data_IF_430241860107
#
_entry.id   IF_430241860107
#
_cell.length_a   1.000
_cell.length_b   1.000
_cell.length_c   1.000
_cell.angle_alpha   90.00
_cell.angle_beta   90.00
_cell.angle_gamma   90.00
#
_symmetry.space_group_name_H-M   'P 1'
#
loop_
_entity.id
_entity.type
_entity.pdbx_description
1 polymer ?
#
# COMPACT_ATOMS: atom_id res chain seq x y z
N UNK A 1 -26.47 0.07 -14.32
CA UNK A 1 -26.20 -0.65 -13.19
C UNK A 1 -26.11 -0.31 -11.82
N UNK A 2 -26.77 -1.16 -10.62
CA UNK A 2 -26.89 -0.13 -9.62
C UNK A 2 -25.25 -0.22 -9.33
N UNK A 3 -25.08 0.88 -8.25
CA UNK A 3 -24.17 1.55 -7.79
C UNK A 3 -23.80 0.98 -6.23
N UNK A 4 -22.29 0.80 -6.53
CA UNK A 4 -21.77 0.32 -5.08
C UNK A 4 -21.70 0.87 -3.99
N UNK A 5 -21.09 2.28 -4.38
CA UNK A 5 -20.62 3.37 -3.67
C UNK A 5 -22.22 3.84 -3.52
N UNK A 6 -22.65 4.96 -2.61
CA UNK A 6 -23.27 6.22 -2.89
C UNK A 6 -23.22 7.31 -3.10
N UNK A 7 -23.61 8.02 -3.57
CA UNK A 7 -24.07 9.35 -4.82
C UNK A 7 -22.57 9.95 -3.76
N UNK A 8 -23.05 10.27 -2.44
CA UNK A 8 -21.99 11.04 -1.03
C UNK A 8 -20.45 10.64 -1.50
N UNK A 9 -20.34 9.51 -1.37
CA UNK A 9 -18.98 8.38 -1.50
C UNK A 9 -18.10 8.88 -2.66
N UNK A 10 -18.92 8.98 -4.07
CA UNK A 10 -18.63 9.11 -5.25
C UNK A 10 -17.85 10.61 -5.61
N UNK A 11 -18.85 11.61 -4.86
CA UNK A 11 -19.19 13.10 -4.66
C UNK A 11 -17.45 13.03 -3.79
N UNK A 12 -17.73 12.62 -2.95
CA UNK A 12 -16.39 12.45 -1.34
C UNK A 12 -14.89 12.34 -2.17
N UNK A 13 -14.88 11.36 -3.31
CA UNK A 13 -13.46 10.85 -3.64
C UNK A 13 -13.51 11.57 -4.70
N UNK A 14 -13.68 12.12 -5.28
CA UNK A 14 -13.62 13.19 -6.24
C UNK A 14 -13.55 14.85 -6.08
N UNK A 15 -14.20 14.94 -4.71
CA UNK A 15 -13.72 16.45 -4.32
C UNK A 15 -12.54 15.96 -3.35
N UNK A 16 -12.46 15.18 -2.05
CA UNK A 16 -11.28 14.91 -1.62
C UNK A 16 -10.53 14.10 -1.74
N UNK A 17 -10.40 13.31 -3.02
CA UNK A 17 -9.19 12.64 -3.52
C UNK A 17 -9.32 10.86 -2.96
N UNK A 18 -10.86 10.88 -2.21
CA UNK A 18 -10.64 9.83 -1.13
C UNK A 18 -12.10 9.24 -0.80
N UNK A 19 -12.36 8.39 -0.47
CA UNK A 19 -13.55 8.02 0.19
C UNK A 19 -14.15 7.56 0.99
N UNK A 20 -14.86 6.68 1.92
CA UNK A 20 -14.77 5.64 3.37
C UNK A 20 -15.77 4.89 3.12
N UNK A 21 -15.22 3.54 3.06
CA UNK A 21 -16.71 2.49 2.96
C UNK A 21 -17.00 1.82 3.96
N UNK A 22 -17.85 2.33 5.19
CA UNK A 22 -17.53 0.87 6.43
C UNK A 22 -18.14 -0.29 5.92
N UNK A 23 -17.94 -1.34 7.00
CA UNK A 23 -18.63 -2.24 6.56
C UNK A 23 -18.52 -3.43 5.30
N UNK A 24 -17.79 -2.55 4.54
CA UNK A 24 -17.51 -2.87 3.21
C UNK A 24 -16.98 -4.51 3.67
N UNK A 25 -16.34 -4.92 4.51
CA UNK A 25 -15.02 -6.48 4.56
C UNK A 25 -16.21 -6.34 5.82
N UNK A 26 -16.61 -8.24 5.88
CA UNK A 26 -17.26 -8.85 7.51
C UNK A 26 -16.16 -8.93 8.41
N UNK A 27 -16.37 -9.32 9.46
CA UNK A 27 -15.18 -9.33 10.36
C UNK A 27 -14.63 -10.98 10.31
N UNK A 28 -15.33 -12.06 9.72
CA UNK A 28 -14.71 -13.46 9.26
C UNK A 28 -13.99 -12.97 8.20
N UNK A 29 -13.94 -12.67 7.56
CA UNK A 29 -13.31 -12.09 6.04
C UNK A 29 -11.83 -11.28 6.77
N UNK A 30 -12.31 -10.14 7.66
CA UNK A 30 -10.74 -10.05 8.30
C UNK A 30 -10.18 -10.63 8.64
N UNK A 31 -11.07 -11.50 9.84
CA UNK A 31 -10.12 -12.96 10.51
C UNK A 31 -9.62 -13.94 9.76
N UNK A 32 -10.12 -13.93 8.28
CA UNK A 32 -9.17 -14.90 7.47
C UNK A 32 -8.17 -14.48 6.73
N UNK A 33 -7.88 -13.25 6.26
CA UNK A 33 -7.40 -12.47 5.61
C UNK A 33 -6.04 -12.59 6.71
N UNK A 34 -6.37 -12.41 7.89
CA UNK A 34 -5.31 -12.13 8.87
C UNK A 34 -4.39 -13.28 9.08
N UNK A 35 -5.14 -14.42 9.47
CA UNK A 35 -4.74 -15.62 9.61
C UNK A 35 -3.56 -16.09 8.26
N UNK A 36 -4.42 -15.86 6.98
CA UNK A 36 -3.52 -16.24 5.74
C UNK A 36 -2.25 -15.75 5.66
N UNK A 37 -1.65 -14.33 6.16
CA UNK A 37 -1.11 -13.80 5.80
C UNK A 37 0.41 -14.40 7.52
N UNK A 38 -0.56 -14.02 8.06
CA UNK A 38 0.32 -14.95 9.42
C UNK A 38 0.91 -16.46 8.59
N UNK A 39 -0.17 -16.80 7.86
CA UNK A 39 0.59 -18.38 7.80
C UNK A 39 1.54 -18.10 6.39
N UNK A 40 1.29 -17.23 6.06
CA UNK A 40 2.14 -17.20 5.04
C UNK A 40 4.32 -15.96 5.38
N UNK A 41 4.03 -15.38 6.69
CA UNK A 41 4.99 -15.08 7.76
C UNK A 41 5.57 -16.39 8.28
N UNK A 42 4.81 -17.86 8.63
CA UNK A 42 5.40 -18.64 9.30
C UNK A 42 5.88 -19.72 8.09
N UNK A 43 5.54 -20.13 7.14
CA UNK A 43 5.91 -20.60 5.82
C UNK A 43 6.87 -20.29 5.24
N UNK A 44 7.51 -18.35 5.19
CA UNK A 44 8.39 -17.88 4.13
C UNK A 44 9.55 -17.97 5.04
N UNK A 45 10.59 -18.46 4.53
CA UNK A 45 12.31 -18.78 4.96
C UNK A 45 12.80 -17.38 4.70
N UNK A 46 13.11 -16.55 5.38
CA UNK A 46 14.48 -15.46 5.35
C UNK A 46 15.27 -15.83 4.38
N UNK A 47 15.55 -15.61 2.99
CA UNK A 47 16.93 -15.59 2.75
C UNK A 47 18.34 -15.41 3.83
N UNK A 48 19.57 -15.88 2.96
CA UNK A 48 21.13 -15.19 3.58
C UNK A 48 20.45 -13.90 4.09
N UNK A 49 20.43 -13.05 2.73
CA UNK A 49 20.16 -11.82 2.57
C UNK A 49 18.36 -11.14 3.38
N UNK A 50 18.74 -10.36 5.15
CA UNK A 50 17.25 -10.24 5.33
C UNK A 50 16.83 -9.11 5.01
N UNK A 51 16.21 -8.26 4.17
CA UNK A 51 15.46 -7.32 3.89
C UNK A 51 15.05 -6.66 4.58
N UNK A 52 14.93 -5.96 5.48
CA UNK A 52 14.59 -5.01 5.94
C UNK A 52 13.86 -3.97 4.97
N UNK A 53 12.56 -3.61 5.51
CA UNK A 53 12.29 -2.00 4.59
C UNK A 53 11.98 -1.21 5.38
N UNK A 54 13.07 -0.15 4.75
CA UNK A 54 13.52 0.94 5.14
C UNK A 54 12.81 2.55 4.15
N UNK A 55 11.91 3.44 4.94
CA UNK A 55 12.01 4.61 4.46
C UNK A 55 13.20 5.49 4.06
N UNK A 56 14.31 5.34 4.12
CA UNK A 56 15.55 5.72 4.20
C UNK A 56 16.08 5.66 2.41
N UNK A 57 15.90 6.75 1.53
CA UNK A 57 15.90 6.34 0.41
C UNK A 57 17.56 6.37 -0.37
N UNK A 58 18.38 6.15 0.72
CA UNK A 58 19.65 5.62 -0.01
C UNK A 58 19.50 3.64 0.27
N UNK A 59 19.17 3.76 1.39
CA UNK A 59 19.09 1.85 1.33
C UNK A 59 18.39 1.53 -0.05
N UNK A 60 16.96 2.10 -0.36
CA UNK A 60 15.98 1.78 -1.35
C UNK A 60 16.71 1.43 -2.47
N UNK A 61 17.98 2.26 -2.97
CA UNK A 61 18.37 2.28 -3.99
C UNK A 61 19.24 0.91 -5.14
N UNK A 62 19.46 0.12 -3.81
CA UNK A 62 20.21 -1.16 -4.01
C UNK A 62 19.33 -2.35 -3.64
N UNK A 63 18.34 -2.58 -2.84
CA UNK A 63 17.77 -2.92 -2.96
C UNK A 63 16.81 -4.68 -4.37
N UNK A 64 17.91 -5.69 -4.48
CA UNK A 64 17.38 -6.47 -5.07
C UNK A 64 16.39 -7.06 -5.06
N UNK A 65 16.25 -7.18 -3.75
CA UNK A 65 14.84 -8.35 -3.10
C UNK A 65 13.74 -7.31 -3.33
N UNK A 66 13.56 -6.56 -2.84
CA UNK A 66 12.70 -5.24 -3.25
C UNK A 66 12.31 -5.30 -4.53
N UNK A 67 12.90 -5.15 -5.38
CA UNK A 67 13.10 -4.31 -6.93
C UNK A 67 12.69 -6.00 -7.84
N UNK A 68 12.92 -7.13 -7.26
CA UNK A 68 12.42 -8.84 -7.75
C UNK A 68 11.10 -8.44 -7.15
N UNK A 69 10.37 -8.50 -6.11
CA UNK A 69 8.88 -8.74 -5.33
C UNK A 69 8.31 -8.65 -5.95
N UNK A 70 8.01 -7.64 -7.10
CA UNK A 70 6.99 -7.19 -8.44
C UNK A 70 5.76 -8.63 -8.34
N UNK A 71 6.92 -10.13 -8.86
CA UNK A 71 5.78 -10.80 -9.45
C UNK A 71 6.05 -12.49 -8.11
N UNK A 72 6.25 -11.59 -6.76
CA UNK A 72 6.36 -13.00 -6.28
C UNK A 72 5.60 -12.42 -4.63
N UNK A 73 5.32 -13.51 -3.32
CA UNK A 73 4.70 -13.05 -2.18
C UNK A 73 6.31 -13.26 -1.27
N UNK A 74 6.69 -11.64 -0.47
CA UNK A 74 8.00 -11.86 0.00
C UNK A 74 7.73 -11.28 1.44
N UNK A 75 8.45 -11.38 2.02
CA UNK A 75 8.05 -10.26 3.89
C UNK A 75 9.44 -9.80 3.70
N UNK A 76 9.19 -8.56 4.24
CA UNK A 76 9.89 -7.82 4.82
C UNK A 76 9.74 -7.11 6.34
N UNK A 77 11.33 -7.13 7.01
CA UNK A 77 11.60 -7.19 8.28
C UNK A 77 10.93 -5.35 8.59
N UNK A 78 10.33 -5.74 9.59
CA UNK A 78 10.65 -3.62 10.32
C UNK A 78 12.08 -3.29 10.88
N UNK A 79 11.83 -1.78 10.66
CA UNK A 79 13.53 -1.03 10.71
C UNK A 79 13.36 -1.62 12.76
N UNK A 80 14.51 -2.07 12.87
CA UNK A 80 14.57 -2.32 14.40
C UNK A 80 14.14 -3.70 14.63
N UNK A 81 13.83 -4.53 14.12
CA UNK A 81 13.64 -6.18 13.93
C UNK A 81 14.64 -6.91 14.25
N UNK A 82 16.26 -6.09 13.17
CA UNK A 82 17.26 -7.24 13.55
C UNK A 82 18.35 -6.33 14.52
N UNK A 83 18.87 -6.90 15.00
CA UNK A 83 19.99 -6.36 15.69
C UNK A 83 21.11 -6.34 14.75
N UNK A 84 22.30 -5.68 15.29
CA UNK A 84 23.39 -5.61 14.46
C UNK A 84 24.12 -7.01 13.94
N UNK A 85 24.10 -7.89 14.32
CA UNK A 85 24.03 -9.46 14.50
C UNK A 85 23.34 -9.92 13.20
N UNK A 86 22.56 -9.02 12.91
CA UNK A 86 21.59 -9.78 11.86
C UNK A 86 20.50 -10.27 12.29
N UNK A 87 20.35 -11.02 13.17
CA UNK A 87 19.34 -11.81 14.71
C UNK A 87 17.93 -11.25 14.89
N UNK A 88 17.10 -11.79 15.05
CA UNK A 88 15.70 -11.15 15.35
C UNK A 88 15.96 -10.47 16.83
N UNK A 89 15.20 -9.56 16.72
CA UNK A 89 15.09 -8.65 18.28
C UNK A 89 13.56 -9.29 18.86
N UNK A 90 12.89 -9.37 18.21
CA UNK A 90 11.49 -10.18 18.57
C UNK A 90 10.79 -11.66 17.62
N UNK A 91 9.53 -12.10 18.24
CA UNK A 91 9.67 -13.46 17.38
C UNK A 91 9.25 -12.87 15.73
N UNK A 92 9.25 -13.85 15.05
CA UNK A 92 8.99 -13.50 13.47
C UNK A 92 7.56 -13.10 12.64
N UNK A 93 6.74 -13.29 13.24
CA UNK A 93 5.57 -12.77 13.09
C UNK A 93 5.56 -10.86 13.88
N UNK A 94 6.04 -11.05 14.57
CA UNK A 94 5.92 -9.41 15.22
C UNK A 94 7.34 -8.44 14.87
N UNK A 95 7.72 -9.21 13.53
CA UNK A 95 9.20 -8.71 13.42
C UNK A 95 8.72 -8.43 11.58
N UNK A 96 7.91 -8.75 11.24
CA UNK A 96 7.37 -8.42 9.63
C UNK A 96 6.87 -7.16 9.38
N UNK A 97 7.47 -5.95 8.80
CA UNK A 97 5.91 -5.13 8.37
C UNK A 97 5.34 -5.21 7.19
N UNK A 98 5.35 -6.07 6.54
CA UNK A 98 4.60 -6.35 5.13
C UNK A 98 5.54 -7.51 4.04
N UNK A 99 4.06 -7.91 3.56
CA UNK A 99 4.27 -8.73 2.66
C UNK A 99 3.88 -7.98 1.03
N UNK A 100 4.43 -8.11 0.32
CA UNK A 100 4.23 -7.75 -0.81
C UNK A 100 5.00 -8.78 -2.07
N UNK A 101 4.19 -8.44 -3.52
CA UNK A 101 4.17 -7.92 -3.80
C UNK A 101 2.48 -7.67 -4.76
N UNK A 102 2.51 -9.30 -5.19
CA UNK A 102 1.48 -9.97 -5.72
C UNK A 102 0.38 -10.98 -4.88
N UNK A 103 0.23 -10.99 -3.97
CA UNK A 103 -0.60 -11.86 -3.08
C UNK A 103 -2.04 -12.18 -3.90
N UNK A 104 -2.86 -10.93 -4.20
CA UNK A 104 -3.83 -10.75 -5.39
C UNK A 104 -3.92 -12.06 -6.51
N UNK A 105 -2.48 -12.77 -7.07
CA UNK A 105 -2.30 -13.34 -7.72
C UNK A 105 -2.12 -14.86 -7.51
N UNK A 106 -1.16 -14.45 -6.86
CA UNK A 106 -0.33 -15.97 -5.98
C UNK A 106 -0.97 -16.92 -5.21
N UNK A 107 -1.90 -16.12 -4.46
CA UNK A 107 -2.33 -16.74 -2.94
C UNK A 107 -3.48 -16.52 -3.33
N UNK A 108 -4.42 -18.21 -3.02
CA UNK A 108 -5.85 -18.29 -3.22
C UNK A 108 -6.62 -17.58 -2.34
N UNK A 109 -6.49 -16.97 -1.22
CA UNK A 109 -7.16 -15.93 -0.37
C UNK A 109 -7.03 -14.94 -0.79
N UNK A 110 -6.07 -14.30 -1.08
CA UNK A 110 -6.08 -13.41 -1.26
C UNK A 110 -6.55 -12.69 -2.74
N UNK A 111 -6.23 -13.75 -3.80
CA UNK A 111 -6.66 -13.49 -5.08
C UNK A 111 -8.64 -13.79 -5.13
N UNK A 112 -9.06 -14.50 -4.32
CA UNK A 112 -10.26 -14.99 -4.05
C UNK A 112 -10.72 -13.08 -3.65
N UNK A 113 -9.80 -12.73 -2.32
CA UNK A 113 -10.46 -11.14 -2.13
C UNK A 113 -10.74 -10.05 -3.05
N UNK A 114 -9.28 -10.68 -3.36
CA UNK A 114 -9.05 -9.02 -4.43
C UNK A 114 -10.19 -8.85 -5.87
N UNK A 115 -10.34 -10.37 -6.60
CA UNK A 115 -11.35 -9.87 -7.39
C UNK A 115 -12.55 -10.34 -7.81
N UNK A 116 -13.55 -9.42 -6.53
CA UNK A 116 -14.56 -9.59 -6.20
C UNK A 116 -15.59 -8.68 -7.00
N UNK A 117 -16.78 -8.71 -7.67
CA UNK A 117 -17.54 -7.96 -8.62
C UNK A 117 -17.72 -6.89 -7.35
N UNK A 118 -17.91 -6.33 -5.93
CA UNK A 118 -18.20 -5.76 -5.13
C UNK A 118 -16.87 -4.38 -5.89
N UNK A 119 -15.86 -5.08 -5.35
CA UNK A 119 -14.62 -4.28 -5.74
C UNK A 119 -14.80 -3.49 -7.49
N UNK A 120 -14.88 -4.21 -8.32
CA UNK A 120 -14.82 -4.05 -9.58
C UNK A 120 -16.28 -2.72 -9.71
N UNK A 121 -17.11 -2.87 -8.95
CA UNK A 121 -18.30 -1.99 -8.57
C UNK A 121 -17.59 -0.71 -7.93
N UNK A 122 -17.34 -0.83 -7.05
CA UNK A 122 -16.58 1.02 -6.73
C UNK A 122 -15.69 1.09 -7.65
N UNK A 123 -14.92 0.30 -8.13
CA UNK A 123 -13.55 1.04 -8.95
C UNK A 123 -14.42 1.65 -10.14
N UNK A 124 -15.71 1.35 -10.86
CA UNK A 124 -16.16 1.45 -11.73
C UNK A 124 -17.24 3.09 -11.57
N UNK A 125 -17.65 2.87 -9.97
CA UNK A 125 -18.21 4.22 -9.48
C UNK A 125 -17.36 5.57 -9.61
N UNK A 126 -15.77 4.80 -9.20
CA UNK A 126 -15.32 5.89 -9.43
C UNK A 126 -14.23 6.39 -10.76
N UNK A 127 -15.29 6.07 -11.40
CA UNK A 127 -14.38 6.59 -13.12
C UNK A 127 -13.39 5.26 -13.42
N UNK A 128 -12.96 4.04 -12.73
CA UNK A 128 -12.09 3.30 -13.07
C UNK A 128 -12.44 1.81 -13.61
N UNK A 129 -13.66 2.30 -14.83
CA UNK A 129 -13.99 0.53 -15.03
C UNK A 129 -13.20 -0.73 -15.69
N UNK A 130 -12.25 -0.17 -16.37
CA UNK A 130 -11.46 -0.89 -16.75
C UNK A 130 -9.97 -1.17 -15.50
N UNK A 131 -10.47 -1.57 -14.70
CA UNK A 131 -9.31 -1.58 -13.30
C UNK A 131 -8.64 -3.00 -13.47
N UNK A 132 -7.07 -3.04 -13.69
CA UNK A 132 -5.99 -4.18 -13.27
C UNK A 132 -5.47 -3.67 -12.35
N UNK A 133 -5.48 -4.97 -11.40
CA UNK A 133 -5.02 -5.06 -10.46
C UNK A 133 -3.46 -5.28 -10.86
N UNK A 134 -2.48 -3.93 -9.60
CA UNK A 134 -1.29 -4.05 -10.12
C UNK A 134 -0.23 -4.37 -9.40
N UNK A 135 -1.25 -4.58 -7.88
CA UNK A 135 -0.20 -4.61 -6.75
C UNK A 135 -0.83 -4.59 -5.52
N UNK A 136 -0.14 -5.69 -4.79
CA UNK A 136 -0.55 -5.98 -3.23
C UNK A 136 0.18 -5.83 -2.19
N UNK A 137 -0.67 -5.18 -0.78
CA UNK A 137 0.67 -5.42 0.45
C UNK A 137 -0.38 -5.89 1.62
N UNK A 138 0.45 -6.65 1.99
CA UNK A 138 0.05 -6.77 3.58
C UNK A 138 0.67 -6.19 4.59
N UNK A 139 0.38 -4.84 5.49
CA UNK A 139 0.88 -4.31 6.52
C UNK A 139 0.61 -4.27 7.41
N UNK A 140 1.60 -4.67 8.32
CA UNK A 140 1.52 -5.36 9.77
C UNK A 140 1.71 -3.75 10.45
N UNK A 141 2.00 -3.02 11.02
CA UNK A 141 2.15 -1.93 11.68
C UNK A 141 2.25 -2.52 13.19
N UNK A 142 3.25 -3.44 13.76
CA UNK A 142 4.06 -4.14 14.60
C UNK A 142 3.70 -3.10 16.14
N UNK A 143 3.16 -3.35 16.97
CA UNK A 143 2.92 -2.72 18.08
C UNK A 143 4.84 -2.66 18.30
N UNK A 144 4.73 -0.97 18.94
CA UNK A 144 6.08 -1.13 19.63
C UNK A 144 6.90 -0.43 18.26
N UNK A 145 7.01 -0.72 17.18
CA UNK A 145 7.84 -0.81 16.31
C UNK A 145 7.44 -0.46 14.62
N UNK A 146 6.30 -0.48 14.56
CA UNK A 146 5.74 -0.25 13.56
C UNK A 146 5.71 1.17 13.01
N UNK A 147 6.87 1.37 12.08
CA UNK A 147 7.50 2.49 11.41
C UNK A 147 6.44 3.91 10.61
N UNK A 148 6.60 4.92 11.07
CA UNK A 148 6.31 5.87 9.94
C UNK A 148 6.48 5.58 8.83
N UNK A 149 4.92 5.28 8.02
CA UNK A 149 4.89 5.62 6.48
C UNK A 149 4.82 6.92 5.84
N UNK A 150 6.29 7.35 5.51
CA UNK A 150 6.53 9.06 5.09
C UNK A 150 5.19 9.66 4.07
N UNK A 151 5.11 11.13 4.48
CA UNK A 151 4.00 11.96 3.44
C UNK A 151 4.30 11.58 1.52
N UNK A 152 3.40 10.60 0.83
CA UNK A 152 3.70 10.49 -0.25
C UNK A 152 2.23 9.99 -0.82
N UNK A 153 2.56 10.44 -2.48
CA UNK A 153 1.37 10.03 -3.69
C UNK A 153 1.91 8.58 -3.94
N UNK A 154 0.39 8.13 -4.32
CA UNK A 154 1.33 5.99 -4.78
C UNK A 154 1.60 6.15 -6.42
N UNK A 155 1.21 7.24 -7.25
CA UNK A 155 1.35 7.75 -8.44
C UNK A 155 2.93 7.95 -8.34
N UNK A 156 3.88 8.25 -7.20
CA UNK A 156 4.84 8.33 -7.24
C UNK A 156 5.88 6.76 -8.01
N UNK A 157 5.42 5.94 -7.46
CA UNK A 157 6.06 4.30 -7.28
C UNK A 157 5.84 3.99 -8.69
N UNK A 158 3.99 3.75 -8.76
CA UNK A 158 3.47 3.09 -9.74
C UNK A 158 2.56 3.75 -10.92
N UNK A 159 3.47 4.60 -11.26
CA UNK A 159 3.19 5.54 -12.65
C UNK A 159 2.41 5.25 -13.88
N UNK A 160 1.33 5.93 -14.28
CA UNK A 160 0.81 5.46 -15.30
C UNK A 160 0.03 6.88 -16.42
N UNK A 161 0.57 6.81 -17.86
CA UNK A 161 -0.05 7.78 -18.58
C UNK A 161 -1.18 7.65 -19.03
N UNK A 162 -2.33 8.13 -19.03
CA UNK A 162 -2.59 9.23 -18.22
C UNK A 162 -2.92 8.85 -16.35
N UNK A 163 -2.44 9.29 -15.80
CA UNK A 163 -2.63 9.06 -14.20
C UNK A 163 -3.37 8.38 -13.92
N UNK A 164 -3.61 6.96 -13.27
CA UNK A 164 -5.06 6.61 -13.32
C UNK A 164 -4.72 5.17 -11.85
N UNK A 165 -3.65 5.70 -11.15
CA UNK A 165 -3.23 4.45 -9.87
C UNK A 165 -4.78 4.90 -9.09
N UNK A 166 -5.32 3.79 -8.76
CA UNK A 166 -5.75 4.04 -7.50
C UNK A 166 -5.40 3.11 -6.48
N UNK A 167 -5.49 3.54 -4.91
CA UNK A 167 -5.25 2.56 -3.91
C UNK A 167 -6.71 2.30 -3.04
N UNK A 168 -6.51 1.10 -2.50
CA UNK A 168 -8.18 0.25 -1.55
C UNK A 168 -7.07 -0.23 -0.95
N UNK A 169 -7.56 0.42 0.13
CA UNK A 169 -7.02 0.02 2.00
C UNK A 169 -7.90 -0.49 2.43
N UNK A 170 -7.79 -1.64 3.08
CA UNK A 170 -9.07 -2.50 4.07
C UNK A 170 -8.21 -2.53 5.21
N UNK A 171 -9.19 -2.06 6.40
CA UNK A 171 -8.86 -2.10 7.99
C UNK A 171 -8.46 -3.49 8.06
N UNK A 172 -8.29 -4.06 8.42
CA UNK A 172 -8.35 -5.69 8.63
C UNK A 172 -8.26 -5.48 10.36
N UNK A 173 -8.04 -4.50 10.93
CA UNK A 173 -8.13 -4.33 12.92
C UNK A 173 -8.84 -2.68 12.98
N UNK A 174 -9.06 -2.45 13.81
CA UNK A 174 -9.60 -0.97 13.95
C UNK A 174 -8.10 -0.24 13.89
N UNK A 175 -8.08 0.90 13.16
CA UNK A 175 -7.22 1.83 12.75
C UNK A 175 -7.58 3.22 13.68
N UNK A 176 -6.48 3.23 14.68
CA UNK A 176 -6.74 4.67 15.58
C UNK A 176 -5.07 5.58 14.91
N UNK A 177 -5.18 6.93 15.80
CA UNK A 177 -4.44 7.47 15.56
C UNK A 177 -3.10 7.05 16.60
N UNK A 178 -3.70 6.45 17.46
CA UNK A 178 -2.29 6.05 18.55
C UNK A 178 -1.80 4.39 17.66
N UNK A 179 -2.12 3.88 17.07
CA UNK A 179 -1.69 2.60 16.46
C UNK A 179 -1.59 2.85 15.13
N UNK A 180 -1.60 4.10 14.63
CA UNK A 180 -0.99 4.46 13.34
C UNK A 180 -2.00 4.27 11.74
N UNK A 181 -3.29 4.37 12.01
CA UNK A 181 -4.68 5.25 10.92
C UNK A 181 -3.89 5.85 9.66
N UNK A 182 -4.17 5.96 8.74
CA UNK A 182 -4.10 6.83 7.63
C UNK A 182 -4.57 7.96 8.08
N UNK A 183 -3.56 9.17 7.77
CA UNK A 183 -4.21 10.05 7.32
C UNK A 183 -4.12 10.51 5.41
N UNK A 184 -4.88 11.82 5.36
CA UNK A 184 -5.13 11.95 4.08
C UNK A 184 -5.03 13.79 4.05
N UNK A 185 -4.34 14.26 3.10
CA UNK A 185 -4.71 15.73 2.49
C UNK A 185 -5.71 16.14 1.54
N UNK A 186 -7.00 16.09 1.93
CA UNK A 186 -8.74 16.30 1.48
C UNK A 186 -7.97 17.50 0.09
N UNK A 187 -8.41 17.34 -0.85
CA UNK A 187 -8.14 17.37 -1.93
C UNK A 187 -6.81 17.79 -2.86
N UNK A 188 -5.88 17.41 -2.04
CA UNK A 188 -4.65 17.37 -2.16
C UNK A 188 -3.99 16.59 -4.20
N UNK A 189 -4.51 15.29 -4.10
CA UNK A 189 -4.70 14.62 -5.19
C UNK A 189 -4.89 15.80 -6.87
N UNK A 190 -5.61 17.60 -6.41
CA UNK A 190 -5.40 17.92 -7.67
C UNK A 190 -4.43 18.74 -7.37
N UNK A 191 -3.28 18.51 -6.63
CA UNK A 191 -1.76 19.17 -7.00
C UNK A 191 -1.12 18.36 -7.65
N UNK A 192 0.19 18.94 -8.64
CA UNK A 192 0.74 17.99 -9.14
C UNK A 192 1.32 16.88 -8.46
N UNK A 193 1.49 15.58 -9.85
CA UNK A 193 2.57 14.95 -9.31
C UNK A 193 4.03 15.41 -8.57
N UNK A 194 4.45 15.24 -7.65
CA UNK A 194 6.10 15.62 -7.40
C UNK A 194 7.14 15.13 -7.86
N UNK A 195 7.22 13.83 -7.56
CA UNK A 195 8.16 12.96 -7.84
C UNK A 195 8.25 11.74 -9.08
N UNK A 196 9.15 11.08 -9.24
CA UNK A 196 8.83 9.64 -10.12
C UNK A 196 9.69 8.17 -9.50
N UNK A 197 9.45 7.50 -8.61
CA UNK A 197 11.25 6.30 -8.54
C UNK A 197 10.70 5.89 -9.67
N UNK A 198 11.98 5.96 -10.22
CA UNK A 198 12.05 5.22 -11.43
C UNK A 198 13.71 3.86 -11.37
N UNK A 199 13.47 2.63 -12.31
CA UNK A 199 14.10 2.08 -12.34
C UNK A 199 15.54 2.85 -13.16
N UNK A 200 16.56 2.65 -12.95
CA UNK A 200 18.04 3.06 -14.13
C UNK A 200 18.85 2.47 -13.19
N UNK A 201 20.02 2.28 -14.93
CA UNK A 201 21.18 1.16 -14.78
C UNK A 201 20.89 0.30 -16.07
N UNK A 202 22.07 -0.03 -16.58
CA UNK A 202 21.85 -0.90 -17.76
C UNK A 202 21.12 -1.86 -17.44
N UNK A 203 21.08 -2.99 -16.36
CA UNK A 203 20.17 -3.94 -15.81
C UNK A 203 19.00 -3.60 -15.33
N UNK A 204 18.61 -2.52 -15.15
CA UNK A 204 17.54 -1.78 -14.28
C UNK A 204 18.05 -2.50 -12.66
N UNK A 205 18.72 -2.07 -12.30
CA UNK A 205 18.93 -2.58 -10.89
C UNK A 205 19.15 -1.45 -10.20
N UNK A 206 19.11 0.06 -10.20
CA UNK A 206 18.85 0.87 -9.58
C UNK A 206 17.58 1.36 -9.69
N UNK A 207 17.70 2.51 -8.82
CA UNK A 207 16.28 3.41 -8.83
C UNK A 207 16.80 4.59 -8.53
N UNK A 208 16.32 5.85 -8.83
CA UNK A 208 16.06 7.17 -8.64
C UNK A 208 14.78 7.98 -8.47
N UNK A 209 15.20 8.91 -7.05
CA UNK A 209 13.68 9.45 -7.39
C UNK A 209 13.96 10.78 -8.50
N UNK A 210 13.23 11.12 -9.08
CA UNK A 210 13.13 12.16 -10.20
C UNK A 210 12.04 12.99 -9.74
N UNK A 211 12.35 14.41 -9.52
CA UNK A 211 11.38 15.52 -9.41
C UNK A 211 10.60 16.26 -10.36
N UNK A 212 9.43 16.24 -9.95
CA UNK A 212 8.79 16.35 -11.29
C UNK A 212 8.37 18.25 -11.09
N UNK A 213 7.63 18.69 -9.79
CA UNK A 213 7.26 19.34 -9.18
C UNK A 213 7.68 19.88 -7.66
N UNK A 214 8.18 21.24 -7.49
CA UNK A 214 8.81 21.26 -6.44
C UNK A 214 7.59 21.94 -5.31
N UNK A 215 6.01 22.14 -5.25
CA UNK A 215 5.10 22.44 -4.62
C UNK A 215 5.37 21.07 -3.66
N UNK A 216 5.65 22.13 -2.11
CA UNK A 216 5.92 21.29 -0.76
C UNK A 216 4.96 20.14 -0.95
N UNK A 217 5.47 18.86 -0.03
CA UNK A 217 4.42 17.82 0.11
C UNK A 217 4.14 18.23 1.54
N UNK A 218 2.15 18.26 1.71
CA UNK A 218 1.69 18.65 2.86
C UNK A 218 2.33 18.12 4.09
N UNK A 219 2.44 18.59 5.47
CA UNK A 219 3.29 18.35 6.46
C UNK A 219 2.46 17.72 7.69
N UNK A 220 2.69 15.89 7.88
CA UNK A 220 1.95 16.13 8.42
C UNK A 220 1.84 16.14 10.62
N UNK A 221 1.13 16.24 11.17
CA UNK A 221 -0.06 15.96 10.99
C UNK A 221 -0.55 16.99 10.80
N UNK A 222 -0.38 18.34 10.44
CA UNK A 222 -1.06 19.91 10.58
C UNK A 222 -1.87 19.93 8.90
N UNK A 223 -1.80 19.51 7.94
CA UNK A 223 -2.32 19.62 6.62
C UNK A 223 -3.18 18.82 6.37
N UNK A 224 -2.95 17.28 7.23
CA UNK A 224 -3.57 16.15 7.16
C UNK A 224 -4.94 15.94 7.95
N UNK A 225 -5.65 15.01 7.69
CA UNK A 225 -7.32 14.56 8.30
C UNK A 225 -6.66 13.31 9.18
N UNK A 226 -7.09 12.44 10.13
CA UNK A 226 -6.88 11.38 10.92
C UNK A 226 -7.86 10.31 9.75
N UNK A 227 -7.71 9.39 9.32
CA UNK A 227 -8.65 8.09 8.68
C UNK A 227 -8.97 7.41 10.02
N UNK A 228 -9.34 7.68 10.93
CA UNK A 228 -9.62 6.58 12.27
C UNK A 228 -11.18 5.59 11.50
N UNK A 229 -10.68 4.17 11.23
CA UNK A 229 -11.59 3.24 11.68
C UNK A 229 -11.86 2.14 11.90
N UNK A 230 -13.12 1.46 12.04
CA UNK A 230 -12.70 0.45 12.47
C UNK A 230 -12.66 -1.04 11.27
N UNK A 231 -12.28 -2.43 11.67
CA UNK A 231 -12.33 -3.29 11.33
C UNK A 231 -13.27 -3.22 10.02
N UNK A 232 -12.90 -3.98 9.11
CA UNK A 232 -14.03 -4.27 7.72
C UNK A 232 -14.44 -2.92 6.88
N UNK A 233 -13.32 -1.61 6.87
CA UNK A 233 -13.72 -0.76 6.48
C UNK A 233 -12.60 -0.55 4.99
N UNK A 234 -13.42 -0.20 4.35
CA UNK A 234 -12.76 0.41 2.76
C UNK A 234 -12.27 1.80 2.17
N UNK A 235 -10.76 2.24 2.46
CA UNK A 235 -10.50 3.57 2.06
C UNK A 235 -9.95 3.80 0.80
N UNK A 236 -10.78 4.16 -0.28
CA UNK A 236 -10.62 4.27 -1.71
C UNK A 236 -9.57 6.07 -1.81
N UNK A 237 -8.16 5.46 -2.49
CA UNK A 237 -7.15 6.74 -2.42
C UNK A 237 -6.96 7.02 -3.99
N UNK A 238 -7.34 8.25 -4.14
CA UNK A 238 -6.78 8.77 -5.62
C UNK A 238 -5.21 8.58 -5.90
N UNK A 239 -4.40 8.15 -6.56
CA UNK A 239 -3.33 8.12 -6.50
C UNK A 239 -1.66 8.74 -6.63
N UNK A 240 -2.71 10.28 -6.51
CA UNK A 240 -2.21 11.51 -6.22
C UNK A 240 -2.54 12.19 -5.26
N UNK A 241 -3.04 11.23 -3.90
CA UNK A 241 -3.20 12.10 -2.90
C UNK A 241 -2.50 11.99 -2.13
N UNK A 242 -1.95 13.05 -1.42
CA UNK A 242 -0.84 13.35 -0.46
C UNK A 242 -1.42 12.21 0.91
N UNK A 243 -0.51 11.18 1.36
CA UNK A 243 -0.98 10.25 2.43
C UNK A 243 0.22 10.00 3.60
N UNK A 244 0.05 9.74 4.71
CA UNK A 244 0.59 9.88 5.50
C UNK A 244 0.54 8.46 6.69
N UNK A 245 1.07 7.82 7.52
CA UNK A 245 0.83 7.35 8.39
C UNK A 245 1.73 7.68 9.57
N UNK A 246 1.76 7.32 10.78
CA UNK A 246 2.29 7.91 11.73
C UNK A 246 2.97 6.36 12.69
N UNK A 247 3.65 6.73 13.09
CA UNK A 247 4.00 5.19 14.04
C UNK A 247 3.41 4.59 15.17
N UNK A 248 3.14 3.26 15.21
CA UNK A 248 2.23 2.55 15.82
C UNK A 248 3.12 2.53 17.38
N UNK A 249 2.77 3.49 18.73
CA UNK A 249 2.81 3.63 19.47
C UNK A 249 1.78 2.74 20.78
N UNK A 250 1.10 2.08 20.41
CA UNK A 250 0.60 0.99 21.06
C UNK A 250 0.71 0.01 21.02
N UNK A 251 -0.13 -0.90 22.18
CA UNK A 251 0.06 -2.52 22.38
C UNK A 251 -0.51 -3.26 21.17
N UNK A 252 -1.53 -2.73 20.45
CA UNK A 252 -1.97 -3.65 19.45
C UNK A 252 -1.01 -3.09 17.80
N UNK A 253 -1.37 -4.23 16.67
CA UNK A 253 -0.80 -3.50 15.77
C UNK A 253 -2.17 -2.69 14.72
N UNK A 254 -1.81 -3.19 14.03
CA UNK A 254 -2.62 -2.32 12.61
C UNK A 254 -2.70 -2.85 11.71
N UNK A 255 -3.18 -4.14 11.50
CA UNK A 255 -3.30 -4.57 10.29
C UNK A 255 -4.30 -3.83 8.98
N UNK A 256 -3.30 -3.90 7.83
CA UNK A 256 -4.05 -3.53 6.63
C UNK A 256 -3.89 -4.10 5.74
N UNK A 257 -5.07 -4.50 4.51
CA UNK A 257 -4.43 -5.07 3.28
C UNK A 257 -4.27 -3.82 2.20
N UNK A 258 -3.65 -3.29 1.16
CA UNK A 258 -3.84 -2.86 0.08
C UNK A 258 -3.68 -3.40 -0.99
N UNK A 259 -4.66 -2.66 -1.93
CA UNK A 259 -4.64 -3.18 -3.60
C UNK A 259 -4.61 -1.78 -4.50
N UNK A 260 -3.41 -1.91 -5.33
CA UNK A 260 -3.45 -0.86 -6.11
C UNK A 260 -4.29 -1.01 -7.68
N UNK A 261 -4.84 -0.77 -8.05
CA UNK A 261 -5.57 -0.70 -9.24
C UNK A 261 -5.10 0.18 -10.54
N UNK A 262 -4.60 0.34 -11.65
CA UNK A 262 -4.79 0.84 -13.17
C UNK A 262 -5.90 0.84 -14.11
N UNK A 263 -5.79 2.09 -14.66
CA UNK A 263 -6.49 1.44 -15.88
C UNK A 263 -5.87 0.87 -16.77
N UNK A 264 -6.63 -0.08 -17.38
CA UNK A 264 -6.47 -1.04 -18.59
C UNK A 264 -5.92 -0.16 -19.82
N UNK A 265 -6.38 1.21 -20.12
CA UNK A 265 -6.50 1.87 -21.43
C UNK A 265 -4.91 2.63 -20.54
N UNK A 266 -4.31 3.08 -20.15
CA UNK A 266 -3.06 3.68 -19.32
C UNK A 266 -1.84 2.60 -19.97
N UNK A 267 -1.31 3.98 -19.97
CA UNK A 267 0.46 2.72 -20.29
C UNK A 267 0.90 2.99 -18.94
N UNK A 268 1.44 1.95 -18.84
CA UNK A 268 2.83 1.41 -18.19
C UNK A 268 3.35 1.67 -18.19
N UNK A 269 5.06 2.48 -17.91
CA UNK A 269 6.12 2.52 -18.67
C UNK A 269 6.94 1.25 -17.81
N UNK A 270 7.95 1.07 -18.36
CA UNK A 270 8.64 -0.25 -18.07
C UNK A 270 10.37 0.31 -17.41
N UNK A 271 10.47 2.20 -16.90
CA UNK A 271 10.91 2.21 -15.97
C UNK A 271 10.25 2.37 -14.42
N UNK A 272 8.95 1.74 -14.46
CA UNK A 272 8.52 1.84 -13.05
C UNK A 272 9.23 0.47 -12.21
N UNK A 273 9.59 1.08 -11.22
CA UNK A 273 10.05 0.28 -10.41
C UNK A 273 9.29 -1.20 -10.15
N UNK A 274 7.84 -1.42 -10.00
CA UNK A 274 7.19 -2.80 -9.52
C UNK A 274 7.30 -3.02 -11.38
N UNK A 275 7.92 -4.06 -11.61
CA UNK A 275 7.65 -4.95 -12.82
C UNK A 275 6.90 -6.31 -12.89
N UNK A 276 6.40 -6.77 -13.85
CA UNK A 276 5.30 -8.03 -13.27
C UNK A 276 6.30 -8.82 -14.05
N UNK A 277 6.31 -10.10 -13.96
CA UNK A 277 7.23 -10.90 -15.20
C UNK A 277 6.09 -11.28 -16.26
N UNK A 278 6.41 -11.26 -17.29
CA UNK A 278 5.71 -11.40 -18.93
C UNK A 278 5.60 -13.12 -18.07
N UNK A 279 3.96 -13.52 -18.94
CA UNK A 279 3.18 -14.63 -18.66
C UNK A 279 3.91 -15.44 -19.76
#
# INVERSE_FOLDING_TARGET
>A
MATTLTEEQIEGYHRDGFTVVRDFVDRDTCAELRERALGLVDEWEPGVERTVFTTDEQERHSNREFLSSGGRIWCFFEDGALDDAGELTRPKELAINKIGHAQHDLDPVFESFSYTDDLAGVAADIGLADALALQSMYIFKQPGIGGEVACHQDSTFLYTDPLSVTGFWFALEDATIDNGCLWAAPGGHTAPLRQLFKRVGDDADGTVFEQLDTTPMPTPPEDLVPLEVPAGTLVVLDGRLPHWSDVNRSDRSRHAYTLHCISAAAEYPDWNWLQRPED
#
